data_IF_377972273652
#
_entry.id   IF_377972273652
#
_cell.length_a   1.000
_cell.length_b   1.000
_cell.length_c   1.000
_cell.angle_alpha   90.00
_cell.angle_beta   90.00
_cell.angle_gamma   90.00
#
_symmetry.space_group_name_H-M   'P 1'
#
loop_
_entity.id
_entity.type
_entity.pdbx_description
1 polymer ?
#
# COMPACT_ATOMS: atom_id res chain seq x y z
N UNK A 1 18.16 -20.96 4.44
CA UNK A 1 17.96 -19.75 5.65
C UNK A 1 18.80 -19.40 5.30
N UNK A 2 19.03 -17.54 5.59
CA UNK A 2 20.12 -16.90 5.09
C UNK A 2 20.69 -16.72 6.27
N UNK A 3 21.74 -16.00 6.68
CA UNK A 3 22.22 -15.44 7.70
C UNK A 3 22.15 -14.63 7.98
N UNK A 4 21.70 -14.19 9.79
CA UNK A 4 20.65 -13.07 10.17
C UNK A 4 21.22 -11.54 10.16
N UNK A 5 20.64 -10.59 9.21
CA UNK A 5 20.75 -9.45 8.82
C UNK A 5 21.16 -9.78 7.08
N UNK A 6 21.07 -10.65 6.67
CA UNK A 6 21.63 -11.25 5.48
C UNK A 6 20.00 -10.45 4.37
N UNK A 7 19.98 -9.37 4.58
CA UNK A 7 18.99 -8.35 3.65
C UNK A 7 19.10 -8.96 2.20
N UNK A 8 19.93 -8.90 1.67
CA UNK A 8 20.09 -8.99 0.54
C UNK A 8 19.77 -10.59 -0.40
N UNK A 9 19.52 -11.37 0.83
CA UNK A 9 19.14 -12.80 0.13
C UNK A 9 17.80 -12.72 0.57
N UNK A 10 17.02 -12.36 1.72
CA UNK A 10 15.42 -11.37 1.42
C UNK A 10 14.89 -10.86 0.15
N UNK A 11 15.38 -9.82 -0.12
CA UNK A 11 15.77 -9.17 -1.17
C UNK A 11 15.12 -9.95 -2.63
N UNK A 12 16.46 -10.71 -2.59
CA UNK A 12 16.21 -11.94 -4.03
C UNK A 12 15.39 -13.06 -4.20
N UNK A 13 14.74 -13.26 -3.06
CA UNK A 13 13.65 -14.19 -2.01
C UNK A 13 12.15 -13.35 -2.86
N UNK A 14 12.08 -12.16 -1.88
CA UNK A 14 11.17 -11.47 -2.21
C UNK A 14 10.60 -11.02 -3.71
N UNK A 15 11.89 -10.56 -4.73
CA UNK A 15 11.70 -10.47 -5.95
C UNK A 15 11.12 -11.76 -7.04
N UNK A 16 12.07 -12.95 -6.58
CA UNK A 16 11.32 -13.75 -6.77
C UNK A 16 9.83 -14.71 -6.15
N UNK A 17 9.16 -13.54 -6.17
CA UNK A 17 7.50 -13.82 -5.46
C UNK A 17 6.45 -12.55 -6.26
N UNK A 18 7.32 -11.99 -6.88
CA UNK A 18 6.68 -10.66 -7.81
C UNK A 18 5.99 -11.50 -8.70
N UNK A 19 6.03 -12.53 -9.33
CA UNK A 19 5.56 -12.81 -10.76
C UNK A 19 4.70 -13.65 -10.13
N UNK A 20 2.97 -13.71 -10.06
CA UNK A 20 2.06 -14.24 -9.62
C UNK A 20 0.63 -14.37 -11.19
N UNK A 21 1.05 -15.37 -12.07
CA UNK A 21 -0.16 -15.08 -13.34
C UNK A 21 -1.51 -15.60 -12.78
N UNK A 22 -2.09 -16.25 -11.29
CA UNK A 22 -3.01 -16.27 -10.93
C UNK A 22 -3.67 -15.40 -9.71
N UNK A 23 -3.15 -14.20 -9.78
CA UNK A 23 -3.51 -12.85 -8.96
C UNK A 23 -3.12 -11.69 -10.10
N UNK A 24 -4.26 -10.91 -9.59
CA UNK A 24 -4.48 -9.84 -10.47
C UNK A 24 -3.63 -9.77 -11.96
N UNK A 25 -2.96 -8.59 -12.05
CA UNK A 25 -2.40 -8.20 -13.20
C UNK A 25 -0.81 -9.09 -13.71
N UNK A 26 -1.07 -10.45 -12.88
CA UNK A 26 0.25 -11.53 -12.86
C UNK A 26 1.43 -11.24 -12.56
N UNK A 27 0.99 -10.47 -10.99
CA UNK A 27 1.89 -8.94 -10.27
C UNK A 27 1.69 -9.74 -8.79
N UNK A 28 2.31 -10.00 -8.14
CA UNK A 28 1.89 -9.52 -6.31
C UNK A 28 2.80 -8.11 -5.74
N UNK A 29 3.30 -7.43 -7.47
CA UNK A 29 4.33 -6.26 -6.78
C UNK A 29 3.08 -5.54 -6.11
N UNK A 30 2.07 -4.92 -7.25
CA UNK A 30 1.38 -3.31 -6.14
C UNK A 30 0.80 -3.96 -5.20
N UNK A 31 0.25 -5.42 -4.84
CA UNK A 31 -0.17 -5.47 -3.44
C UNK A 31 0.92 -5.49 -2.51
N UNK A 32 2.21 -5.69 -2.82
CA UNK A 32 3.35 -5.35 -2.28
C UNK A 32 3.73 -3.87 -1.67
N UNK A 33 3.43 -3.68 -2.49
CA UNK A 33 4.02 -1.54 -2.49
C UNK A 33 2.46 -1.42 -1.02
N UNK A 34 1.10 -1.88 -1.59
CA UNK A 34 -0.29 -1.31 -0.64
C UNK A 34 0.30 -1.80 0.56
N UNK A 35 0.69 -3.26 1.32
CA UNK A 35 1.32 -3.65 2.26
C UNK A 35 2.02 -2.98 2.94
N UNK A 36 3.22 -2.85 2.18
CA UNK A 36 4.24 -1.24 2.87
C UNK A 36 4.00 -0.47 3.17
N UNK A 37 2.60 0.49 2.09
CA UNK A 37 2.20 1.90 1.93
C UNK A 37 1.24 1.88 3.47
N UNK A 38 0.51 0.36 3.28
CA UNK A 38 -0.22 0.50 4.73
C UNK A 38 0.31 0.45 5.88
N UNK A 39 0.89 -0.47 6.09
CA UNK A 39 1.58 -0.94 7.31
C UNK A 39 2.17 0.34 7.89
N UNK A 40 2.65 1.19 7.30
CA UNK A 40 3.10 2.58 7.66
C UNK A 40 2.08 4.07 7.33
N UNK A 41 1.46 3.79 6.94
CA UNK A 41 0.32 4.27 6.78
C UNK A 41 -0.93 4.78 7.89
N UNK A 42 -0.87 3.94 9.19
CA UNK A 42 -1.34 4.40 10.41
C UNK A 42 -0.55 5.31 11.45
N UNK A 43 0.48 6.09 11.03
CA UNK A 43 0.96 6.36 11.58
C UNK A 43 0.73 7.90 12.22
N UNK A 44 0.38 7.97 13.45
CA UNK A 44 -0.08 9.36 13.86
C UNK A 44 1.47 10.37 15.02
N UNK A 45 1.64 11.26 14.42
CA UNK A 45 3.11 12.11 15.45
C UNK A 45 2.41 12.50 17.01
N UNK A 46 1.26 13.09 16.99
CA UNK A 46 0.75 13.60 18.60
C UNK A 46 0.45 12.53 19.32
N UNK A 47 0.36 10.76 18.93
CA UNK A 47 -0.06 10.02 20.08
C UNK A 47 1.23 9.02 19.96
N UNK A 48 2.08 9.10 18.48
CA UNK A 48 3.40 8.75 18.41
C UNK A 48 3.05 7.36 18.35
N UNK A 49 1.91 6.46 17.73
CA UNK A 49 1.26 5.35 17.70
C UNK A 49 0.80 5.13 15.84
N UNK A 50 1.04 3.57 15.84
CA UNK A 50 0.94 3.30 14.35
C UNK A 50 2.31 3.24 13.84
N UNK A 51 2.21 3.49 12.36
CA UNK A 51 3.35 2.83 11.64
C UNK A 51 3.81 1.72 11.37
N UNK A 52 5.21 1.50 10.81
CA UNK A 52 5.73 0.47 10.10
C UNK A 52 6.58 -0.54 11.30
N UNK A 53 6.95 0.42 12.31
CA UNK A 53 7.20 -0.57 13.76
C UNK A 53 5.88 -1.54 14.41
N UNK A 54 6.10 -2.52 14.51
CA UNK A 54 5.04 -3.61 15.29
C UNK A 54 3.90 -4.51 14.59
N UNK A 55 4.19 -4.70 12.77
CA UNK A 55 3.71 -5.30 12.07
C UNK A 55 2.22 -5.44 12.54
N UNK A 56 1.39 -4.30 13.02
CA UNK A 56 0.01 -4.74 13.73
C UNK A 56 -0.98 -5.30 12.87
N UNK A 57 -1.04 -5.25 11.84
CA UNK A 57 -1.67 -6.10 10.45
C UNK A 57 -1.92 -7.60 11.09
N UNK A 58 -1.03 -8.27 11.90
CA UNK A 58 -1.41 -9.50 12.20
C UNK A 58 -2.71 -9.45 13.42
N UNK A 59 -2.53 -8.44 14.21
CA UNK A 59 -4.20 -8.23 14.67
C UNK A 59 -5.11 -8.26 13.94
N UNK A 60 -6.44 -8.10 14.63
CA UNK A 60 -8.04 -8.00 14.40
C UNK A 60 -7.75 -6.80 14.26
N UNK A 61 -7.80 -6.01 15.15
CA UNK A 61 -7.82 -4.39 15.35
C UNK A 61 -7.53 -3.67 14.35
N UNK A 62 -6.60 -3.86 13.64
CA UNK A 62 -6.01 -3.83 11.88
C UNK A 62 -5.82 -4.30 10.78
N UNK A 63 -5.62 -5.21 11.11
CA UNK A 63 -5.64 -6.39 9.86
C UNK A 63 -7.20 -6.34 9.44
N UNK A 64 -7.72 -6.78 10.39
CA UNK A 64 -9.23 -6.54 10.07
C UNK A 64 -10.20 -5.34 9.85
N UNK A 65 -9.21 -4.28 9.31
CA UNK A 65 -10.05 -3.08 9.15
C UNK A 65 -10.00 -2.98 7.18
N UNK A 66 -11.49 -2.24 7.64
CA UNK A 66 -12.03 -2.22 5.96
C UNK A 66 -10.93 -1.71 5.14
N UNK A 67 -10.06 -0.95 5.31
CA UNK A 67 -9.33 0.10 4.54
C UNK A 67 -8.41 -0.92 3.78
N UNK A 68 -7.80 -2.57 5.07
CA UNK A 68 -7.00 -3.37 4.79
C UNK A 68 -7.23 -4.58 4.17
N UNK A 69 -8.42 -4.51 3.32
CA UNK A 69 -9.27 -5.46 2.55
C UNK A 69 -8.16 -5.84 1.65
N UNK A 70 -8.22 -6.93 1.49
CA UNK A 70 -7.12 -7.49 0.47
C UNK A 70 -5.91 -7.93 0.40
N UNK A 71 -5.14 -7.21 1.93
CA UNK A 71 -3.90 -7.78 2.02
C UNK A 71 -3.91 -8.67 3.13
N UNK A 72 -4.42 -9.55 3.25
CA UNK A 72 -4.23 -11.13 3.29
C UNK A 72 -3.83 -11.89 2.51
N UNK A 73 -3.58 -11.15 0.92
CA UNK A 73 -2.96 -12.34 0.20
C UNK A 73 -1.16 -11.51 0.10
N UNK A 74 -1.55 -10.81 0.26
CA UNK A 74 0.45 -9.91 -0.14
C UNK A 74 0.99 -10.40 1.71
N UNK A 75 0.38 -11.04 2.50
CA UNK A 75 0.76 -11.22 3.77
C UNK A 75 1.56 -12.53 3.49
N UNK A 76 0.26 -13.62 2.96
CA UNK A 76 0.35 -14.73 2.50
C UNK A 76 1.26 -15.07 1.57
N UNK A 77 1.36 -14.12 0.54
CA UNK A 77 2.92 -13.95 -0.67
C UNK A 77 3.93 -14.36 0.76
N UNK A 78 4.33 -13.49 1.52
CA UNK A 78 5.52 -13.34 2.13
C UNK A 78 5.59 -14.62 3.24
N UNK A 79 4.39 -15.08 3.50
CA UNK A 79 5.29 -16.09 4.49
C UNK A 79 5.96 -17.27 4.10
N UNK A 80 6.20 -17.98 3.23
CA UNK A 80 7.65 -18.73 2.61
C UNK A 80 8.51 -18.36 2.95
N UNK A 81 8.55 -16.73 2.77
CA UNK A 81 9.72 -16.06 2.88
C UNK A 81 10.13 -15.52 4.20
N UNK A 82 9.05 -15.87 4.97
CA UNK A 82 9.18 -15.33 6.31
C UNK A 82 10.12 -16.97 7.00
N UNK A 83 9.19 -17.93 6.71
CA UNK A 83 9.58 -19.47 6.90
C UNK A 83 11.20 -19.73 6.75
N UNK A 84 11.76 -19.60 5.77
CA UNK A 84 12.74 -19.39 4.66
C UNK A 84 14.20 -18.31 5.83
N UNK A 85 13.25 -17.52 6.44
CA UNK A 85 14.41 -16.17 7.07
C UNK A 85 13.69 -16.07 7.96
N UNK A 86 13.68 -16.99 8.99
CA UNK A 86 12.81 -16.67 10.47
C UNK A 86 13.24 -15.65 11.50
N UNK A 87 14.37 -15.00 11.30
CA UNK A 87 14.86 -13.83 12.00
C UNK A 87 14.66 -12.55 11.35
N UNK A 88 14.20 -12.50 10.26
CA UNK A 88 13.57 -11.16 9.92
C UNK A 88 11.91 -10.66 10.59
N UNK A 89 11.78 -9.45 11.21
CA UNK A 89 10.45 -9.79 11.52
C UNK A 89 9.82 -9.16 10.29
N UNK A 90 8.30 -9.61 10.89
CA UNK A 90 7.45 -8.85 9.84
C UNK A 90 7.58 -7.67 9.11
N UNK A 91 7.56 -6.92 10.20
CA UNK A 91 7.85 -5.08 10.58
C UNK A 91 8.92 -4.79 9.05
N UNK A 92 9.96 -5.61 9.11
CA UNK A 92 11.15 -5.15 7.86
C UNK A 92 10.38 -5.98 6.97
N UNK A 93 10.12 -7.25 7.01
CA UNK A 93 10.05 -8.11 5.97
C UNK A 93 8.47 -7.46 4.89
N UNK A 94 7.44 -6.79 5.63
CA UNK A 94 6.50 -5.59 4.79
C UNK A 94 7.14 -4.60 3.80
N UNK A 95 7.86 -3.96 4.73
CA UNK A 95 8.37 -2.75 4.03
C UNK A 95 9.49 -3.05 3.07
N UNK A 96 10.34 -4.20 3.35
CA UNK A 96 10.89 -4.35 2.72
C UNK A 96 9.97 -5.37 1.18
N UNK A 97 9.30 -5.93 1.22
CA UNK A 97 8.91 -6.51 0.31
C UNK A 97 8.22 -4.93 -0.42
N UNK A 98 8.10 -3.45 -0.11
CA UNK A 98 7.67 -2.65 -1.00
C UNK A 98 8.83 -2.28 -2.00
N UNK A 99 9.74 -1.80 -1.11
CA UNK A 99 10.96 -1.20 -2.14
C UNK A 99 11.70 -2.01 -2.90
N UNK A 100 11.02 -3.15 -2.63
CA UNK A 100 11.92 -4.33 -3.99
C UNK A 100 10.91 -4.05 -4.82
N UNK A 101 9.36 -4.20 -4.62
CA UNK A 101 8.45 -4.57 -5.29
C UNK A 101 8.65 -3.06 -6.48
N UNK A 102 8.59 -2.11 -5.70
CA UNK A 102 8.96 -0.52 -6.61
C UNK A 102 10.19 -0.86 -7.64
N UNK A 103 11.37 -1.07 -6.88
CA UNK A 103 12.75 -1.31 -7.72
C UNK A 103 12.41 -2.46 -8.85
N UNK A 104 11.86 -3.52 -8.84
CA UNK A 104 11.67 -4.61 -9.43
C UNK A 104 10.87 -4.25 -10.58
N UNK A 105 9.77 -3.62 -10.22
CA UNK A 105 8.69 -2.84 -11.90
C UNK A 105 9.20 -2.02 -12.23
N UNK A 106 10.72 -1.82 -12.20
CA UNK A 106 11.09 -0.38 -12.77
C UNK A 106 11.13 1.25 -12.61
N UNK A 107 10.59 0.85 -10.92
CA UNK A 107 10.68 2.54 -10.32
C UNK A 107 11.59 2.75 -9.19
N UNK A 108 11.91 3.51 -8.84
CA UNK A 108 13.73 4.24 -8.43
C UNK A 108 13.77 2.97 -7.02
N UNK A 109 15.31 3.40 -6.63
CA UNK A 109 15.94 2.69 -5.33
C UNK A 109 15.12 3.54 -4.17
N UNK A 110 15.18 2.67 -3.88
CA UNK A 110 14.49 3.23 -2.38
C UNK A 110 15.26 3.37 -1.04
N UNK A 111 15.60 4.28 -0.39
CA UNK A 111 16.54 4.24 1.06
C UNK A 111 16.21 3.66 2.19
N UNK A 112 16.24 2.18 2.35
CA UNK A 112 15.81 1.52 3.13
C UNK A 112 16.61 0.68 4.27
N UNK A 113 16.30 0.89 5.90
CA UNK A 113 17.26 0.17 6.66
C UNK A 113 16.25 -0.54 7.65
N UNK A 114 16.60 -2.10 7.80
CA UNK A 114 16.03 -2.89 8.74
C UNK A 114 15.88 -2.63 10.23
N UNK A 115 15.28 -3.20 11.30
CA UNK A 115 15.65 -3.19 12.82
C UNK A 115 14.15 -2.97 13.52
N UNK A 116 13.20 -3.05 12.30
CA UNK A 116 11.62 -2.59 12.92
C UNK A 116 11.75 -3.99 13.77
N UNK A 117 10.87 -4.19 14.78
CA UNK A 117 10.73 -4.88 16.03
C UNK A 117 9.02 -5.27 15.77
N UNK A 118 8.48 -6.76 15.49
CA UNK A 118 7.26 -6.90 15.77
C UNK A 118 6.56 -6.61 17.25
N UNK A 119 5.27 -6.40 17.47
CA UNK A 119 4.81 -6.19 18.35
C UNK A 119 4.27 -7.54 18.96
N UNK A 120 4.51 -8.23 20.34
CA UNK A 120 3.74 -9.11 20.92
C UNK A 120 2.48 -9.54 21.55
N UNK A 121 1.60 -8.61 21.34
CA UNK A 121 0.76 -8.88 21.90
C UNK A 121 0.02 -7.45 20.99
N UNK A 122 -1.40 -6.89 20.93
CA UNK A 122 -2.51 -5.92 20.63
C UNK A 122 -2.27 -4.59 21.61
N UNK A 123 -1.80 -4.47 22.17
CA UNK A 123 -2.02 -3.33 22.97
C UNK A 123 -1.54 -2.21 22.83
N UNK A 124 -0.66 -2.03 21.48
CA UNK A 124 -0.14 -0.67 20.75
C UNK A 124 -0.74 -0.87 19.70
N UNK A 125 -1.82 -1.97 19.22
CA UNK A 125 -2.28 -1.31 17.77
C UNK A 125 -2.81 -0.29 17.62
N UNK A 126 -2.84 0.45 16.27
CA UNK A 126 -3.30 2.27 16.79
C UNK A 126 -4.95 1.75 16.25
N UNK A 127 -6.17 2.99 16.98
CA UNK A 127 -7.40 2.33 16.41
C UNK A 127 -7.24 2.77 14.87
N UNK A 128 -8.37 1.87 14.65
CA UNK A 128 -9.17 1.71 13.06
C UNK A 128 -9.08 3.58 12.31
N UNK A 129 -9.28 3.67 11.18
CA UNK A 129 -9.81 5.24 10.70
C UNK A 129 -8.43 5.82 10.25
N UNK A 130 -7.27 5.39 10.07
CA UNK A 130 -6.07 6.35 9.92
C UNK A 130 -5.53 6.55 8.42
N UNK A 131 -6.34 5.60 8.14
CA UNK A 131 -5.69 5.44 6.02
C UNK A 131 -6.88 6.51 5.58
N UNK A 132 -6.57 7.44 4.16
CA UNK A 132 -6.94 8.07 3.81
C UNK A 132 -8.11 7.00 3.09
N UNK A 133 -8.88 7.83 2.70
CA UNK A 133 -10.72 7.52 2.15
C UNK A 133 -10.49 8.41 0.81
N UNK A 134 -10.65 7.29 -0.36
CA UNK A 134 -10.51 7.46 -1.70
C UNK A 134 -11.79 8.07 -2.22
N UNK A 135 -13.04 8.39 -1.57
CA UNK A 135 -14.27 8.70 -1.60
C UNK A 135 -14.36 10.23 -1.23
N UNK A 136 -12.93 10.65 -0.69
CA UNK A 136 -12.57 12.02 -0.46
C UNK A 136 -12.12 12.82 -1.34
N UNK A 137 -11.89 14.19 -0.87
CA UNK A 137 -11.33 15.25 -1.73
C UNK A 137 -9.97 15.60 -0.39
N UNK A 138 -9.47 16.83 -1.30
CA UNK A 138 -8.20 17.23 -0.93
C UNK A 138 -8.38 17.48 0.50
N UNK A 139 -9.10 18.07 0.98
CA UNK A 139 -8.95 18.48 2.96
C UNK A 139 -8.71 17.39 3.69
N UNK A 140 -9.30 16.39 3.21
CA UNK A 140 -9.36 14.77 3.99
C UNK A 140 -7.79 13.90 3.63
N UNK A 141 -6.84 14.55 2.62
CA UNK A 141 -5.65 14.41 2.15
C UNK A 141 -4.75 14.95 2.88
N UNK A 142 -5.01 16.12 3.01
CA UNK A 142 -4.05 17.03 4.25
C UNK A 142 -4.37 16.36 5.35
N UNK A 143 -5.92 16.36 5.84
CA UNK A 143 -6.07 16.19 7.30
C UNK A 143 -5.63 14.57 7.62
N UNK A 144 -5.58 13.44 6.61
CA UNK A 144 -4.83 12.70 7.26
C UNK A 144 -3.46 12.46 6.80
N UNK A 145 -2.49 13.47 6.06
CA UNK A 145 -1.27 13.08 5.76
C UNK A 145 -0.73 14.25 6.37
N UNK A 146 -0.64 15.39 6.67
CA UNK A 146 -0.29 16.30 7.77
C UNK A 146 -0.06 16.07 9.05
N UNK A 147 -1.20 15.13 9.66
CA UNK A 147 -0.88 13.99 10.73
C UNK A 147 0.31 13.51 10.99
N UNK A 148 0.74 12.80 9.78
CA UNK A 148 1.83 12.21 9.73
C UNK A 148 3.12 12.92 9.51
N UNK A 149 3.09 14.53 9.17
CA UNK A 149 4.31 15.37 8.55
C UNK A 149 4.41 15.47 7.39
N UNK A 150 3.61 15.20 6.39
CA UNK A 150 3.40 15.44 5.21
C UNK A 150 3.21 16.45 4.40
N UNK A 151 4.07 17.19 3.54
CA UNK A 151 3.14 18.20 2.85
C UNK A 151 2.47 18.10 1.50
N UNK A 152 1.88 18.94 0.55
CA UNK A 152 1.18 18.83 -0.32
C UNK A 152 2.16 18.28 -1.55
N UNK A 153 3.41 18.79 -1.32
CA UNK A 153 4.26 17.73 -3.00
C UNK A 153 4.53 16.28 -2.13
N UNK A 154 4.44 16.14 -0.90
CA UNK A 154 4.74 14.58 -0.67
C UNK A 154 3.43 14.37 -1.02
N UNK A 155 2.42 14.22 -0.62
CA UNK A 155 0.92 13.75 -0.66
C UNK A 155 1.24 13.80 -2.40
N UNK A 156 1.41 14.54 -3.11
CA UNK A 156 0.98 14.46 -4.64
C UNK A 156 2.10 13.42 -5.03
N UNK A 157 3.59 13.40 -4.28
CA UNK A 157 4.39 12.28 -4.69
C UNK A 157 3.93 10.95 -4.41
N UNK A 158 3.32 10.84 -3.12
CA UNK A 158 2.96 9.48 -2.83
C UNK A 158 1.90 9.15 -3.37
N UNK A 159 0.69 9.52 -3.85
CA UNK A 159 -0.19 9.17 -4.66
C UNK A 159 -0.06 9.07 -6.20
N UNK A 160 1.14 9.02 -6.63
CA UNK A 160 2.06 8.34 -7.92
C UNK A 160 2.20 6.98 -7.18
N UNK A 161 2.31 6.31 -6.19
CA UNK A 161 2.00 5.09 -6.26
C UNK A 161 0.99 4.13 -6.86
N UNK A 162 -0.05 4.97 -6.94
CA UNK A 162 -1.43 4.54 -8.08
C UNK A 162 -0.93 4.19 -9.43
N UNK A 163 0.07 4.82 -9.44
CA UNK A 163 0.47 3.94 -11.16
C UNK A 163 0.54 2.72 -10.82
N UNK A 164 0.91 1.59 -9.83
CA UNK A 164 0.81 0.46 -9.69
C UNK A 164 -0.99 -0.28 -9.02
N UNK A 165 -1.16 -1.23 -9.67
CA UNK A 165 -2.48 -2.46 -9.24
C UNK A 165 -3.50 -1.90 -9.93
N UNK A 166 -4.55 -2.09 -8.98
CA UNK A 166 -6.10 -1.71 -9.70
C UNK A 166 -7.01 -1.56 -7.78
N UNK A 167 -8.00 -1.06 -8.12
CA UNK A 167 -9.05 -1.69 -7.00
C UNK A 167 -9.87 -3.09 -7.67
N UNK A 168 -10.62 -3.23 -6.58
CA UNK A 168 -11.51 -3.84 -6.63
C UNK A 168 -12.28 -3.77 -6.04
N UNK A 169 -14.25 -4.11 -6.20
CA UNK A 169 -15.40 -3.49 -5.78
C UNK A 169 -15.27 -4.67 -4.64
N UNK A 170 -15.12 -5.54 -4.34
CA UNK A 170 -15.10 -6.42 -2.95
C UNK A 170 -14.28 -6.22 -1.85
N UNK A 171 -13.41 -5.06 -2.68
CA UNK A 171 -12.16 -5.01 -1.29
C UNK A 171 -12.48 -3.48 -1.20
N UNK A 172 -12.40 -2.43 -2.00
CA UNK A 172 -12.29 -0.79 -1.69
C UNK A 172 -13.88 -0.52 -1.87
N UNK A 173 -14.88 -1.39 -3.20
CA UNK A 173 -15.87 -0.23 -3.39
C UNK A 173 -15.96 0.15 -4.60
N UNK A 174 -13.91 0.69 -4.88
CA UNK A 174 -13.90 1.09 -6.15
C UNK A 174 -13.05 -0.19 -7.15
N UNK A 175 -13.21 -0.21 -8.76
CA UNK A 175 -13.05 -1.00 -9.53
C UNK A 175 -12.03 -0.60 -10.67
N UNK A 176 -10.83 -1.56 -11.24
CA UNK A 176 -10.62 -1.13 -12.17
C UNK A 176 -8.98 -0.62 -11.90
N UNK A 177 -7.91 -0.53 -13.12
CA UNK A 177 -6.98 -0.36 -13.22
C UNK A 177 -6.64 1.43 -13.54
N UNK A 178 -5.74 1.94 -12.85
CA UNK A 178 -5.88 3.72 -13.09
C UNK A 178 -4.72 3.76 -14.39
N UNK A 179 -3.87 2.83 -15.08
CA UNK A 179 -3.13 3.04 -16.10
C UNK A 179 -3.24 1.32 -16.89
N UNK A 180 -3.09 1.65 -18.37
CA UNK A 180 -3.08 0.40 -18.61
C UNK A 180 -2.15 -0.54 -19.03
N UNK A 181 -0.88 -0.28 -18.24
CA UNK A 181 0.10 -1.42 -17.19
C UNK A 181 0.81 -1.41 -16.08
N UNK A 182 -0.44 -1.69 -15.35
CA UNK A 182 -0.55 -1.79 -14.03
C UNK A 182 0.75 -2.40 -13.44
N UNK A 183 1.48 -2.96 -13.90
CA UNK A 183 2.57 -3.79 -13.67
C UNK A 183 4.17 -2.53 -13.48
N UNK A 184 4.59 -1.58 -14.27
CA UNK A 184 5.00 -1.18 -14.43
C UNK A 184 5.28 0.71 -13.89
N UNK A 185 6.29 0.45 -12.86
CA UNK A 185 6.58 1.38 -11.93
C UNK A 185 6.59 2.82 -13.09
N UNK A 186 5.91 4.07 -13.44
CA UNK A 186 6.08 5.10 -14.14
C UNK A 186 5.70 6.15 -14.05
N UNK A 187 5.21 7.35 -14.57
CA UNK A 187 5.10 8.60 -14.20
C UNK A 187 3.58 8.59 -15.27
N UNK A 188 2.80 7.66 -15.98
CA UNK A 188 1.43 7.55 -16.54
C UNK A 188 0.65 7.97 -15.48
N UNK A 189 0.51 7.68 -14.45
CA UNK A 189 -0.80 7.99 -13.81
C UNK A 189 -0.90 9.61 -13.27
N UNK A 190 0.17 10.18 -13.47
CA UNK A 190 0.03 11.56 -13.50
C UNK A 190 -0.57 12.50 -15.12
N UNK A 191 0.84 11.59 -16.08
CA UNK A 191 0.11 11.86 -17.18
C UNK A 191 -1.35 11.71 -17.79
N UNK A 192 -1.61 10.33 -17.68
CA UNK A 192 -3.77 10.32 -17.53
C UNK A 192 -4.07 11.01 -16.80
N UNK A 193 -4.19 11.64 -16.00
CA UNK A 193 -4.99 11.92 -14.87
C UNK A 193 -5.37 13.20 -15.64
N UNK A 194 -4.22 14.36 -16.53
CA UNK A 194 -3.91 15.41 -17.22
C UNK A 194 -4.98 15.28 -18.65
N UNK A 195 -4.42 13.89 -19.13
CA UNK A 195 -4.92 14.09 -20.75
C UNK A 195 -6.57 13.33 -21.06
N UNK A 196 -6.73 13.06 -19.96
CA UNK A 196 -8.02 11.93 -20.33
C UNK A 196 -9.10 12.89 -19.80
N UNK A 197 -10.73 12.78 -20.42
CA UNK A 197 -11.33 13.36 -20.02
C UNK A 197 -12.27 11.57 -19.18
N UNK A 198 -12.06 12.09 -18.01
CA UNK A 198 -12.43 11.44 -17.18
C UNK A 198 -14.16 11.83 -16.71
N UNK A 199 -15.35 10.67 -17.30
CA UNK A 199 -16.82 10.56 -16.49
C UNK A 199 -17.17 10.08 -15.26
N UNK A 200 -17.53 10.76 -14.60
CA UNK A 200 -18.51 10.28 -13.16
C UNK A 200 -19.20 9.37 -13.38
N UNK A 201 -18.50 7.63 -12.57
CA UNK A 201 -20.04 6.88 -12.64
C UNK A 201 -19.79 6.19 -11.54
N UNK A 202 -21.39 6.16 -11.22
CA UNK A 202 -21.92 5.36 -9.94
C UNK A 202 -21.93 3.89 -10.06
N UNK A 203 -21.13 3.31 -9.48
CA UNK A 203 -20.65 1.61 -9.38
C UNK A 203 -21.67 0.93 -8.77
N UNK A 204 -22.09 -0.31 -8.95
CA UNK A 204 -22.98 -1.26 -8.53
C UNK A 204 -22.58 -1.59 -6.97
N UNK A 205 -21.33 -1.30 -6.22
CA UNK A 205 -20.93 -1.09 -5.10
C UNK A 205 -21.63 0.31 -4.16
N UNK A 206 -22.12 1.09 -4.87
CA UNK A 206 -22.64 2.32 -4.57
C UNK A 206 -21.54 3.49 -4.72
N UNK A 207 -20.30 3.22 -4.86
CA UNK A 207 -19.06 4.40 -4.91
C UNK A 207 -18.98 4.81 -6.04
N UNK A 208 -18.92 6.58 -6.10
CA UNK A 208 -18.93 7.22 -7.23
C UNK A 208 -17.51 7.40 -7.53
N UNK A 209 -16.61 6.66 -8.90
CA UNK A 209 -15.37 6.95 -9.43
C UNK A 209 -15.52 7.64 -11.00
N UNK A 210 -14.17 7.85 -10.82
CA UNK A 210 -14.28 8.33 -12.43
C UNK A 210 -13.77 7.25 -13.66
N UNK A 211 -14.49 7.64 -14.83
CA UNK A 211 -13.96 6.37 -15.65
C UNK A 211 -13.73 7.01 -17.00
N UNK A 212 -12.61 6.66 -17.92
CA UNK A 212 -12.35 6.68 -19.35
C UNK A 212 -12.19 5.22 -19.98
N UNK A 213 -13.11 5.05 -21.04
CA UNK A 213 -12.99 4.11 -22.06
C UNK A 213 -12.35 4.58 -23.20
N UNK A 214 -11.82 3.95 -23.56
CA UNK A 214 -11.08 4.43 -24.72
C UNK A 214 -11.88 3.41 -26.16
N UNK A 215 -12.47 5.24 -26.99
CA UNK A 215 -13.56 4.47 -27.90
C UNK A 215 -12.80 3.48 -28.95
N UNK A 216 -11.36 3.08 -29.10
CA UNK A 216 -10.48 2.04 -29.52
C UNK A 216 -10.51 1.14 -28.70
N UNK A 217 -11.26 0.61 -27.81
CA UNK A 217 -10.77 -0.65 -27.62
C UNK A 217 -11.52 -1.64 -27.75
N UNK A 218 -10.82 -3.00 -27.18
CA UNK A 218 -11.37 -4.33 -27.20
C UNK A 218 -12.56 -4.54 -26.88
N UNK A 219 -13.36 -4.96 -26.47
CA UNK A 219 -15.10 -5.18 -26.10
C UNK A 219 -14.38 -5.79 -24.71
N UNK A 220 -13.73 -6.53 -24.37
CA UNK A 220 -12.79 -7.10 -23.06
C UNK A 220 -11.82 -6.05 -22.51
N UNK A 221 -11.64 -5.38 -23.06
CA UNK A 221 -10.52 -4.28 -22.85
C UNK A 221 -11.33 -3.28 -21.40
N UNK A 222 -10.88 -3.62 -20.06
CA UNK A 222 -11.31 -2.83 -18.62
C UNK A 222 -10.91 -1.34 -18.52
N UNK A 223 -11.98 -0.48 -18.87
CA UNK A 223 -11.37 1.02 -18.26
C UNK A 223 -10.69 1.33 -17.81
N UNK A 224 -10.11 2.20 -17.49
CA UNK A 224 -9.48 3.00 -16.62
C UNK A 224 -10.45 4.11 -15.42
N UNK A 225 -9.40 4.27 -14.26
CA UNK A 225 -10.23 4.69 -13.30
C UNK A 225 -9.47 5.69 -12.18
N UNK A 226 -10.13 6.73 -12.17
CA UNK A 226 -9.46 7.45 -11.12
C UNK A 226 -10.55 7.65 -9.76
N UNK A 227 -10.04 7.39 -8.33
CA UNK A 227 -10.66 8.07 -7.28
C UNK A 227 -10.93 9.67 -7.31
N UNK A 228 -12.14 9.70 -6.34
CA UNK A 228 -12.56 10.89 -5.87
C UNK A 228 -11.32 11.96 -5.25
N UNK A 229 -10.34 11.17 -4.86
CA UNK A 229 -8.77 11.80 -4.07
C UNK A 229 -8.01 12.00 -5.08
N UNK A 230 -7.93 10.73 -6.31
CA UNK A 230 -7.34 11.28 -7.35
C UNK A 230 -7.65 12.79 -8.47
N UNK A 231 -8.77 13.02 -8.73
CA UNK A 231 -9.49 13.95 -9.15
C UNK A 231 -8.92 14.82 -8.04
N UNK A 232 -8.95 14.94 -7.16
CA UNK A 232 -8.40 16.09 -5.99
C UNK A 232 -7.13 16.98 -6.24
N UNK A 233 -6.47 15.63 -7.12
CA UNK A 233 -5.09 16.12 -7.11
C UNK A 233 -5.01 17.03 -8.35
N UNK A 234 -5.60 16.79 -9.38
CA UNK A 234 -6.09 17.75 -10.59
C UNK A 234 -6.81 18.93 -10.43
N UNK A 235 -7.64 19.31 -8.91
CA UNK A 235 -8.87 20.13 -9.01
C UNK A 235 -8.27 21.48 -8.27
N UNK A 236 -7.86 20.61 -7.17
CA UNK A 236 -6.45 21.58 -6.36
C UNK A 236 -5.53 22.46 -6.48
N UNK A 237 -5.54 24.06 -6.42
CA UNK A 237 -4.57 24.80 -6.45
C UNK A 237 -3.23 24.75 -6.42
N UNK A 238 -3.18 23.65 -5.17
CA UNK A 238 -1.67 23.64 -4.59
C UNK A 238 -0.89 22.07 -5.20
N UNK A 239 -2.05 21.25 -5.03
CA UNK A 239 -1.50 20.04 -5.67
C UNK A 239 -1.02 20.14 -7.15
N UNK A 240 -1.70 20.49 -7.94
CA UNK A 240 -2.17 20.43 -9.58
C UNK A 240 -0.99 20.92 -10.29
N UNK A 241 0.06 22.13 -9.74
CA UNK A 241 1.59 22.32 -10.25
C UNK A 241 2.27 20.84 -9.75
N UNK A 242 2.67 20.00 -8.69
CA UNK A 242 3.01 18.85 -8.60
C UNK A 242 2.50 17.90 -9.68
N UNK A 243 1.62 17.84 -9.96
CA UNK A 243 0.99 17.07 -10.50
C UNK A 243 1.49 17.32 -12.10
N UNK A 244 1.19 18.60 -12.41
CA UNK A 244 1.89 18.60 -13.60
C UNK A 244 3.43 18.78 -14.16
N UNK A 245 3.92 18.92 -13.01
CA UNK A 245 5.99 18.64 -12.97
C UNK A 245 6.12 17.04 -13.00
N UNK A 246 5.29 16.35 -12.34
CA UNK A 246 5.68 15.18 -12.46
C UNK A 246 5.49 14.25 -13.77
N UNK A 247 3.91 14.72 -14.48
CA UNK A 247 3.33 14.20 -15.66
C UNK A 247 4.75 14.52 -16.31
N UNK A 248 5.69 15.97 -16.68
CA UNK A 248 6.19 16.20 -17.61
C UNK A 248 7.87 15.50 -17.16
N UNK A 249 8.12 15.48 -16.08
CA UNK A 249 9.53 15.43 -15.41
C UNK A 249 9.68 13.61 -14.79
N UNK A 250 9.85 12.66 -15.13
CA UNK A 250 9.85 11.42 -14.87
C UNK A 250 10.73 10.98 -13.39
N UNK A 251 11.96 11.77 -14.16
CA UNK A 251 13.17 11.80 -13.00
C UNK A 251 12.81 12.36 -11.65
N UNK A 252 12.07 13.65 -12.12
CA UNK A 252 12.26 14.45 -11.09
C UNK A 252 10.77 13.51 -9.92
N UNK A 253 9.84 12.97 -10.35
CA UNK A 253 8.91 12.51 -9.86
C UNK A 253 9.39 11.15 -8.72
N UNK A 254 10.40 10.37 -10.16
CA UNK A 254 11.06 9.01 -9.66
C UNK A 254 12.09 9.83 -7.98
N UNK A 255 12.74 10.64 -8.08
CA UNK A 255 13.58 11.29 -7.08
C UNK A 255 12.78 11.56 -6.14
N UNK A 256 11.75 12.44 -5.94
CA UNK A 256 10.65 12.76 -4.71
C UNK A 256 9.94 11.67 -4.06
N UNK A 257 9.46 10.85 -4.77
CA UNK A 257 8.78 9.22 -4.58
C UNK A 257 9.82 8.47 -3.66
N UNK A 258 11.11 8.12 -4.16
CA UNK A 258 12.09 7.65 -3.34
C UNK A 258 12.38 8.10 -1.79
N UNK A 259 12.20 9.56 -1.56
CA UNK A 259 12.82 10.23 -0.75
C UNK A 259 11.18 9.82 0.15
N UNK A 260 10.05 10.52 -0.34
CA UNK A 260 9.24 10.41 0.04
C UNK A 260 8.59 9.25 1.21
N UNK A 261 8.74 8.18 0.07
CA UNK A 261 8.28 6.65 0.62
C UNK A 261 9.17 6.05 1.74
N UNK A 262 10.63 6.24 1.21
CA UNK A 262 11.76 6.25 2.47
C UNK A 262 10.81 6.61 3.70
N UNK A 263 10.65 8.12 3.82
CA UNK A 263 10.15 8.47 5.19
C UNK A 263 8.85 8.03 5.94
N UNK A 264 8.30 7.62 4.78
CA UNK A 264 7.08 7.26 5.22
C UNK A 264 6.93 5.72 5.88
N UNK A 265 7.70 4.77 5.32
CA UNK A 265 8.32 3.20 6.00
C UNK A 265 9.44 3.58 7.14
N UNK A 266 9.80 4.62 7.47
CA UNK A 266 10.66 5.23 8.31
C UNK A 266 9.86 6.01 9.69
N UNK A 267 8.55 6.34 9.41
CA UNK A 267 7.55 7.51 10.30
C UNK A 267 7.46 6.16 11.80
N UNK A 268 7.63 7.08 12.75
CA UNK A 268 7.43 6.20 14.12
C UNK A 268 8.92 5.65 14.42
N UNK A 269 9.85 5.53 13.86
CA UNK A 269 11.33 4.84 13.79
C UNK A 269 12.36 5.76 14.80
N UNK A 270 12.66 5.40 15.80
CA UNK A 270 13.85 6.16 16.24
C UNK A 270 15.25 5.56 16.03
N UNK A 271 16.26 6.25 15.63
CA UNK A 271 17.86 5.43 15.25
C UNK A 271 18.69 6.53 16.23
N UNK A 272 19.22 5.23 17.04
CA UNK A 272 20.97 5.68 17.24
C UNK A 272 22.13 6.00 16.18
N UNK A 273 22.87 6.41 16.54
CA UNK A 273 24.22 7.31 15.39
C UNK A 273 24.68 5.96 14.69
N UNK A 274 24.62 4.77 14.89
CA UNK A 274 24.54 3.83 14.23
C UNK A 274 23.66 3.41 13.65
N UNK A 275 22.50 3.82 13.55
CA UNK A 275 21.29 2.70 12.81
C UNK A 275 20.61 2.08 13.49
N UNK A 276 20.69 1.63 14.62
CA UNK A 276 20.00 1.15 15.37
C UNK A 276 18.50 1.54 15.88
N UNK A 277 17.75 0.74 15.26
CA UNK A 277 16.33 0.73 16.26
C UNK A 277 16.11 1.14 17.55
N UNK A 278 15.83 1.98 18.63
CA UNK A 278 15.86 2.46 19.50
C UNK A 278 14.41 2.45 20.21
N UNK A 279 13.41 2.48 19.79
CA UNK A 279 11.67 2.32 20.38
C UNK A 279 11.81 0.93 20.09
N UNK A 280 12.17 0.17 20.80
CA UNK A 280 11.99 -0.92 20.63
C UNK A 280 10.81 -1.28 21.83
N UNK A 281 9.52 -1.82 21.30
CA UNK A 281 8.63 -2.31 22.15
C UNK A 281 8.96 -3.76 22.34
N UNK A 282 10.11 -4.63 22.33
CA UNK A 282 10.62 -5.53 22.42
C UNK A 282 11.23 -5.95 23.72
N UNK A 283 11.88 -4.92 24.51
CA UNK A 283 12.45 -5.03 25.53
C UNK A 283 12.09 -5.68 27.16
N UNK A 284 10.51 -6.24 27.16
CA UNK A 284 10.13 -7.03 28.40
C UNK A 284 9.74 -8.08 28.20
N UNK A 285 9.68 -8.66 26.56
CA UNK A 285 9.29 -9.85 26.66
C UNK A 285 10.29 -11.15 26.03
N UNK A 286 11.02 -10.42 25.29
CA UNK A 286 11.86 -11.22 24.18
C UNK A 286 10.61 -11.48 23.42
N UNK A 287 11.37 -11.73 22.25
CA UNK A 287 10.89 -12.18 20.82
C UNK A 287 9.85 -13.11 20.85
N UNK A 288 8.47 -13.26 20.56
CA UNK A 288 7.55 -14.48 20.79
C UNK A 288 6.35 -13.87 19.06
N UNK A 289 6.63 -15.10 18.51
CA UNK A 289 5.88 -14.93 17.47
C UNK A 289 4.55 -15.16 17.95
N UNK A 290 4.00 -14.25 17.18
CA UNK A 290 2.47 -14.48 17.30
C UNK A 290 1.45 -15.11 16.94
N UNK A 291 0.72 -15.91 17.30
CA UNK A 291 0.03 -17.22 17.07
C UNK A 291 -0.02 -17.27 15.38
N UNK A 292 0.35 -18.21 14.90
CA UNK A 292 0.22 -18.55 13.26
C UNK A 292 -1.52 -18.43 12.76
N UNK A 293 -1.85 -16.78 12.37
CA UNK A 293 -2.83 -16.95 11.62
C UNK A 293 -2.87 -18.43 10.36
N UNK A 294 -3.87 -18.48 9.75
CA UNK A 294 -4.24 -19.16 9.07
C UNK A 294 -3.29 -19.39 7.93
N UNK A 295 -2.77 -20.42 7.11
CA UNK A 295 -1.97 -19.84 5.61
C UNK A 295 -2.82 -19.95 4.73
N UNK A 296 -4.15 -20.53 5.07
CA UNK A 296 -4.79 -20.94 4.11
C UNK A 296 -5.78 -19.67 4.04
N UNK A 297 -6.50 -18.47 2.99
CA UNK A 297 -7.46 -17.49 2.77
C UNK A 297 -8.85 -18.15 2.52
N UNK A 298 -9.30 -17.73 3.78
CA UNK A 298 -10.59 -17.79 3.80
C UNK A 298 -11.61 -16.83 3.09
N UNK A 299 -11.45 -16.93 2.15
CA UNK A 299 -12.70 -16.57 1.04
C UNK A 299 -14.35 -15.99 2.00
N UNK A 300 -14.79 -14.99 1.62
CA UNK A 300 -16.15 -14.78 1.79
C UNK A 300 -17.24 -16.09 2.07
N UNK A 301 -17.49 -16.29 3.03
CA UNK A 301 -18.54 -17.61 3.15
C UNK A 301 -19.71 -16.99 2.70
N UNK A 302 -19.74 -17.86 1.45
CA UNK A 302 -21.35 -17.81 0.69
C UNK A 302 -22.37 -18.28 1.66
N UNK A 303 -22.95 -17.32 2.40
CA UNK A 303 -24.15 -17.57 3.30
C UNK A 303 -24.70 -18.18 2.09
N UNK A 304 -25.44 -19.59 2.45
CA UNK A 304 -26.35 -20.17 1.99
C UNK A 304 -27.30 -19.71 1.97
N UNK A 305 -28.21 -19.53 0.94
CA UNK A 305 -29.22 -18.26 1.08
C UNK A 305 -29.83 -19.63 1.31
N UNK A 306 -31.05 -18.56 2.31
CA UNK A 306 -32.40 -18.78 2.67
C UNK A 306 -33.30 -19.14 2.02
N UNK A 307 -33.82 -19.91 1.52
CA UNK A 307 -34.82 -20.02 0.45
C UNK A 307 -35.90 -18.93 1.16
N UNK A 308 -36.21 -17.78 0.50
CA UNK A 308 -37.79 -17.02 0.67
C UNK A 308 -38.78 -17.71 -0.23
N UNK A 309 -40.06 -17.71 0.20
CA UNK A 309 -41.04 -17.14 -0.14
C UNK A 309 -42.00 -19.14 0.22
N UNK A 310 -43.25 -19.10 0.78
CA UNK A 310 -44.22 -18.36 0.09
C UNK A 310 -45.03 -17.80 1.82
N UNK A 311 -45.88 -17.33 1.79
CA UNK A 311 -47.32 -16.72 1.62
C UNK A 311 -47.19 -15.27 1.28
#
# INVERSE_FOLDING_TARGET
MSRHGDYEAVRKDIAAQLQKPGYDDGSAGPVFVRLAWHSAGTYDAESDTGGSNGAGMRYEAEGGDPANAGLQHGRAFLEPIKEKHPWITYSDLWTLAGVVAIKELGGPDIPWQGGRTDLVDDSKVPPRGRLPDGALGADHLRFIFNRMGFNDQEIVALAGGHNLGRCHGDRSGFEGPWVTNPTRFSNSFFKLLLQLDWKPRKLATGMTQFVYEDPDAEEDEEPLMMLPTDMALKTDPAFLPWVQRYAQDKELFFDHFAKVFAKLVELGIRRDAKGNVINTDNQLGGYVSAPKKSNVATGPSKAKGEPRARL
#
